data_IF_773586434885
#
_entry.id   IF_773586434885
#
_cell.length_a   1.000
_cell.length_b   1.000
_cell.length_c   1.000
_cell.angle_alpha   90.00
_cell.angle_beta   90.00
_cell.angle_gamma   90.00
#
_symmetry.space_group_name_H-M   'P 1'
#
loop_
_entity.id
_entity.type
_entity.pdbx_description
1 polymer ?
#
# COMPACT_ATOMS: atom_id res chain seq x y z
N UNK A 1 9.05 -19.08 0.81
CA UNK A 1 9.43 -18.10 -0.28
C UNK A 1 9.55 -16.49 0.06
N UNK A 2 10.29 -15.93 -0.24
CA UNK A 2 11.06 -14.73 0.40
C UNK A 2 11.22 -13.23 -0.22
N UNK A 3 11.10 -12.29 -0.26
CA UNK A 3 11.15 -11.31 -1.48
C UNK A 3 12.62 -11.62 -1.68
N UNK A 4 12.67 -10.97 -3.17
CA UNK A 4 14.19 -10.86 -3.74
C UNK A 4 15.04 -9.71 -3.23
N UNK A 5 13.92 -8.68 -2.79
CA UNK A 5 14.68 -7.43 -2.39
C UNK A 5 13.78 -6.85 -0.97
N UNK A 6 14.85 -6.40 -0.05
CA UNK A 6 14.23 -5.84 1.26
C UNK A 6 14.61 -4.50 1.11
N UNK A 7 13.58 -3.32 1.05
CA UNK A 7 14.33 -2.06 1.19
C UNK A 7 13.98 -1.46 2.53
N UNK A 8 14.68 -0.73 3.29
CA UNK A 8 14.95 -0.42 4.63
C UNK A 8 15.00 1.38 4.45
N UNK A 9 13.83 2.12 5.14
CA UNK A 9 14.22 3.50 5.24
C UNK A 9 15.25 3.60 6.35
N UNK A 10 15.95 4.95 6.23
CA UNK A 10 16.98 5.36 7.92
C UNK A 10 16.22 5.30 9.26
N UNK A 11 15.71 6.68 8.94
CA UNK A 11 15.00 7.66 10.20
C UNK A 11 14.10 7.19 11.13
N UNK A 12 14.60 6.82 12.23
CA UNK A 12 13.12 6.35 12.76
C UNK A 12 12.27 5.05 11.98
N UNK A 13 13.23 3.89 11.07
CA UNK A 13 13.46 2.73 10.89
C UNK A 13 14.33 1.55 11.48
N UNK A 14 15.39 2.80 10.92
CA UNK A 14 16.56 1.77 11.22
C UNK A 14 17.40 2.34 12.69
N UNK A 15 17.29 3.41 12.78
CA UNK A 15 17.62 3.98 13.95
C UNK A 15 16.95 5.04 14.91
N UNK A 16 16.80 5.06 15.40
CA UNK A 16 15.93 6.53 16.46
C UNK A 16 16.57 7.42 16.27
N UNK A 17 16.02 8.73 15.78
CA UNK A 17 16.25 9.94 15.61
C UNK A 17 16.45 10.37 14.10
N UNK A 18 17.26 11.90 13.96
CA UNK A 18 17.09 12.36 12.74
C UNK A 18 18.51 12.66 12.15
N UNK A 19 19.06 11.85 11.34
CA UNK A 19 20.61 12.08 10.57
C UNK A 19 20.66 12.93 9.64
N UNK A 20 19.65 13.95 9.72
CA UNK A 20 19.41 15.00 8.65
C UNK A 20 19.93 16.49 8.88
N UNK A 21 21.30 17.04 8.44
CA UNK A 21 21.14 18.28 8.40
C UNK A 21 19.92 19.83 8.41
N UNK A 22 18.78 19.12 7.74
CA UNK A 22 17.64 19.76 7.56
C UNK A 22 16.83 19.68 8.88
N UNK A 23 16.62 18.77 9.70
CA UNK A 23 15.80 18.46 10.80
C UNK A 23 16.91 18.62 12.10
N UNK A 24 18.32 18.75 12.34
CA UNK A 24 19.30 18.32 13.17
C UNK A 24 20.52 19.13 12.98
N UNK A 25 21.13 19.79 13.61
CA UNK A 25 21.91 20.73 14.56
C UNK A 25 23.49 19.40 14.25
N UNK A 26 23.93 18.25 13.60
CA UNK A 26 24.86 17.66 13.31
C UNK A 26 26.00 18.70 12.55
N UNK A 27 26.92 18.32 13.51
CA UNK A 27 28.65 18.89 13.05
C UNK A 27 28.51 20.42 13.24
N UNK A 28 27.06 21.18 13.85
CA UNK A 28 27.45 22.93 13.92
C UNK A 28 28.44 23.20 15.39
N UNK A 29 28.14 22.44 16.14
CA UNK A 29 28.43 23.15 17.07
C UNK A 29 29.80 23.91 17.01
N UNK A 30 30.83 24.31 18.35
CA UNK A 30 31.89 24.35 18.53
C UNK A 30 32.41 23.29 18.36
N UNK A 31 34.15 23.58 17.46
CA UNK A 31 35.34 22.46 16.67
C UNK A 31 34.34 21.42 15.86
N UNK A 32 33.48 21.69 15.40
CA UNK A 32 33.08 20.81 14.03
C UNK A 32 33.92 20.64 13.04
N UNK A 33 33.89 19.46 12.45
CA UNK A 33 34.77 18.75 11.45
C UNK A 33 33.85 18.93 10.01
N UNK A 34 34.71 19.05 8.99
CA UNK A 34 34.24 18.63 7.69
C UNK A 34 34.98 17.60 7.09
N UNK A 35 34.62 16.83 6.24
CA UNK A 35 32.74 16.64 6.36
C UNK A 35 32.16 16.48 7.33
N UNK A 36 30.74 16.89 7.87
CA UNK A 36 30.02 16.70 8.54
C UNK A 36 29.66 15.67 9.51
N UNK A 37 29.94 14.21 8.65
CA UNK A 37 29.75 13.19 9.02
C UNK A 37 30.75 12.68 10.14
N UNK A 38 32.00 13.53 10.28
CA UNK A 38 33.52 13.17 10.87
C UNK A 38 33.15 13.72 12.11
N UNK A 39 31.59 14.50 12.36
CA UNK A 39 31.16 14.59 13.44
C UNK A 39 30.29 13.53 14.66
N UNK A 40 30.25 12.91 13.21
CA UNK A 40 29.82 10.79 14.63
C UNK A 40 30.82 10.52 15.46
N UNK A 41 30.76 10.57 16.51
CA UNK A 41 31.09 9.38 17.69
C UNK A 41 30.26 8.26 17.80
N UNK A 42 31.09 7.46 18.29
CA UNK A 42 30.28 6.08 18.28
C UNK A 42 30.80 5.90 20.22
N UNK A 43 29.10 5.58 20.57
CA UNK A 43 29.56 5.53 22.05
C UNK A 43 29.36 4.27 22.47
N UNK A 44 28.78 3.40 21.74
CA UNK A 44 28.46 1.95 22.03
C UNK A 44 28.04 1.24 20.78
N UNK A 45 27.77 -0.43 20.82
CA UNK A 45 27.63 -1.44 19.70
C UNK A 45 26.49 -0.34 18.72
N UNK A 46 25.13 0.12 19.54
CA UNK A 46 23.96 0.72 19.05
C UNK A 46 24.19 2.21 19.22
N UNK A 47 24.67 2.89 19.63
CA UNK A 47 24.24 4.30 19.89
C UNK A 47 25.36 5.01 19.62
N UNK A 48 24.92 5.85 18.50
CA UNK A 48 26.36 7.11 18.24
C UNK A 48 25.74 8.47 18.63
N UNK A 49 26.78 9.18 19.00
CA UNK A 49 26.13 11.08 19.34
C UNK A 49 27.28 12.04 18.34
N UNK A 50 26.72 13.36 18.05
CA UNK A 50 27.13 14.55 18.22
C UNK A 50 28.52 14.89 18.70
N UNK A 51 29.42 14.90 18.34
CA UNK A 51 30.98 15.13 19.07
C UNK A 51 30.84 16.44 20.08
N UNK A 52 29.97 17.69 18.88
CA UNK A 52 29.55 19.15 18.73
C UNK A 52 29.09 19.10 19.86
N UNK A 53 28.06 19.05 20.04
CA UNK A 53 26.78 18.47 21.03
C UNK A 53 26.14 16.48 21.09
N UNK A 54 26.41 16.74 22.38
CA UNK A 54 26.32 15.32 23.17
C UNK A 54 24.98 14.84 23.23
N UNK A 55 24.09 15.65 23.01
CA UNK A 55 22.32 15.99 23.27
C UNK A 55 21.99 15.57 21.74
N UNK A 56 22.82 15.42 21.00
CA UNK A 56 22.02 14.70 19.46
C UNK A 56 22.71 13.38 19.69
N UNK A 57 21.68 12.00 19.53
CA UNK A 57 22.11 10.82 20.00
C UNK A 57 21.00 10.20 18.69
N UNK A 58 21.52 9.12 18.12
CA UNK A 58 21.13 8.21 17.15
C UNK A 58 21.02 6.68 17.45
N UNK A 59 20.51 5.96 17.62
CA UNK A 59 20.69 4.34 18.39
C UNK A 59 19.78 3.34 17.48
N UNK A 60 20.88 2.38 16.56
CA UNK A 60 20.45 1.12 16.30
C UNK A 60 19.17 1.03 16.81
N UNK A 61 17.94 0.30 16.56
CA UNK A 61 16.98 -0.84 16.69
C UNK A 61 17.32 -1.80 17.08
N UNK A 62 17.20 -2.43 17.98
CA UNK A 62 17.57 -3.53 18.59
C UNK A 62 18.02 -4.98 17.85
N UNK A 63 16.69 -5.26 16.98
CA UNK A 63 16.53 -5.92 16.22
C UNK A 63 17.21 -5.75 14.81
N UNK A 64 17.10 -4.82 14.18
CA UNK A 64 18.21 -4.46 12.93
C UNK A 64 19.43 -5.49 12.64
N UNK A 65 20.20 -5.57 13.74
CA UNK A 65 21.13 -6.59 13.04
C UNK A 65 20.70 -8.10 12.87
N UNK A 66 19.65 -8.51 13.50
CA UNK A 66 19.23 -9.96 13.31
C UNK A 66 18.42 -9.41 12.10
N UNK A 67 17.63 -8.66 11.76
CA UNK A 67 16.77 -9.14 10.69
C UNK A 67 17.75 -8.61 9.46
N UNK A 68 18.61 -8.15 9.63
CA UNK A 68 20.01 -7.83 8.87
C UNK A 68 20.23 -9.42 7.94
N UNK A 69 20.69 -9.88 9.17
CA UNK A 69 21.29 -11.25 8.84
C UNK A 69 19.83 -11.94 8.67
N UNK A 70 18.99 -11.97 8.70
CA UNK A 70 17.62 -12.95 7.94
C UNK A 70 17.40 -13.10 6.79
N UNK A 71 17.70 -11.57 6.49
CA UNK A 71 17.48 -11.20 4.82
C UNK A 71 18.35 -11.80 3.85
N UNK A 72 19.63 -11.68 4.73
CA UNK A 72 20.79 -12.37 4.03
C UNK A 72 20.86 -13.76 3.85
N UNK A 73 20.57 -14.31 5.29
CA UNK A 73 20.49 -15.57 4.93
C UNK A 73 19.15 -16.83 3.87
N UNK A 74 17.86 -15.52 3.72
CA UNK A 74 17.23 -16.05 2.43
C UNK A 74 17.64 -15.40 1.20
N UNK A 75 18.92 -14.85 0.84
CA UNK A 75 19.37 -14.64 -0.39
C UNK A 75 18.90 -13.90 -1.00
N UNK A 76 18.46 -12.69 0.07
CA UNK A 76 17.20 -11.96 -0.38
C UNK A 76 18.42 -10.31 -0.41
N UNK A 77 18.45 -9.18 -1.45
CA UNK A 77 18.77 -7.58 -1.55
C UNK A 77 18.49 -6.94 -0.79
N UNK A 78 19.64 -6.26 0.24
CA UNK A 78 19.15 -5.08 0.80
C UNK A 78 19.53 -3.59 -0.01
N UNK A 79 18.60 -3.33 0.29
CA UNK A 79 18.11 -1.94 -0.07
C UNK A 79 18.08 -0.88 1.13
N UNK A 80 18.96 0.50 0.64
CA UNK A 80 18.41 1.30 1.52
C UNK A 80 18.00 2.71 0.38
N UNK A 81 16.22 2.65 1.27
CA UNK A 81 15.54 3.67 0.38
C UNK A 81 15.37 5.18 1.51
N UNK A 82 16.07 6.17 1.55
CA UNK A 82 15.90 7.19 2.52
C UNK A 82 15.79 8.72 1.96
N UNK A 83 14.68 9.53 2.21
CA UNK A 83 14.64 10.82 2.35
C UNK A 83 15.49 12.06 2.75
N UNK A 84 16.58 10.58 3.46
CA UNK A 84 17.17 12.13 4.14
C UNK A 84 18.58 12.98 3.19
N UNK A 85 18.56 13.83 3.30
CA UNK A 85 19.19 14.56 2.55
C UNK A 85 20.63 15.04 2.65
N UNK A 86 21.19 13.93 3.79
CA UNK A 86 22.88 13.51 4.18
C UNK A 86 23.39 12.23 3.78
N UNK A 87 23.35 11.46 2.79
CA UNK A 87 23.94 10.80 2.28
C UNK A 87 25.32 10.09 3.44
N UNK A 88 25.81 11.20 3.68
CA UNK A 88 27.35 11.16 4.46
C UNK A 88 26.87 10.89 5.31
N UNK A 89 25.75 11.29 6.61
CA UNK A 89 25.50 11.28 7.79
C UNK A 89 25.36 9.41 8.10
N UNK A 90 24.17 8.91 6.61
CA UNK A 90 23.54 8.12 7.15
C UNK A 90 24.58 7.12 6.69
N UNK A 91 25.44 7.16 5.88
CA UNK A 91 26.39 5.70 5.47
C UNK A 91 27.53 6.08 6.67
N UNK A 92 28.57 6.74 7.32
CA UNK A 92 28.99 6.87 8.92
C UNK A 92 28.37 6.28 9.53
N UNK A 93 26.78 6.67 9.94
CA UNK A 93 26.48 5.76 11.07
C UNK A 93 26.12 3.98 10.64
N UNK A 94 25.68 4.14 9.66
CA UNK A 94 25.28 2.73 8.96
C UNK A 94 27.31 1.76 9.06
N UNK A 95 28.01 2.50 8.99
CA UNK A 95 29.75 1.83 9.10
C UNK A 95 29.91 1.78 10.62
N UNK A 96 29.74 2.05 11.73
CA UNK A 96 29.87 1.76 12.65
C UNK A 96 28.98 0.67 13.20
N UNK A 97 27.24 0.86 12.94
CA UNK A 97 26.85 -0.66 13.15
C UNK A 97 27.13 -1.83 12.55
N UNK A 98 26.63 -3.25 13.58
CA UNK A 98 27.19 -3.89 12.62
C UNK A 98 26.68 -5.52 12.82
N UNK A 99 26.14 -6.28 11.46
CA UNK A 99 25.12 -7.00 11.70
C UNK A 99 26.45 -8.28 10.79
N UNK A 100 25.62 -9.53 11.31
CA UNK A 100 26.22 -10.73 10.71
C UNK A 100 25.82 -11.06 9.46
N UNK A 101 26.78 -11.13 8.53
CA UNK A 101 26.48 -11.84 6.89
C UNK A 101 26.27 -13.46 7.20
N UNK A 102 25.77 -13.95 6.05
CA UNK A 102 25.31 -15.71 5.86
C UNK A 102 26.45 -16.35 6.60
N UNK A 103 27.70 -16.28 6.67
CA UNK A 103 28.79 -17.25 7.04
C UNK A 103 28.91 -16.98 8.69
N UNK A 104 28.11 -15.91 9.07
CA UNK A 104 27.70 -15.58 10.50
C UNK A 104 29.01 -14.80 10.93
N UNK A 105 29.68 -14.28 9.98
CA UNK A 105 31.08 -12.70 10.10
C UNK A 105 30.10 -11.36 10.65
N UNK A 106 30.99 -11.04 11.88
CA UNK A 106 30.00 -9.30 12.04
C UNK A 106 31.22 -8.36 10.31
N UNK A 107 30.09 -7.45 9.94
CA UNK A 107 30.54 -6.89 9.08
C UNK A 107 29.30 -5.49 9.18
N UNK A 108 29.79 -4.21 8.73
CA UNK A 108 29.27 -3.16 8.76
C UNK A 108 27.89 -3.53 8.24
N UNK A 109 26.68 -2.72 8.27
CA UNK A 109 25.89 -2.61 8.48
C UNK A 109 25.65 -1.72 6.63
N UNK A 110 26.57 -0.82 6.45
CA UNK A 110 26.52 -0.05 4.91
C UNK A 110 27.25 -1.30 3.99
N UNK A 111 28.35 -2.16 4.86
CA UNK A 111 28.99 -3.12 3.51
C UNK A 111 28.15 -4.43 2.84
N UNK A 112 26.47 -4.66 3.78
CA UNK A 112 25.61 -5.58 3.67
C UNK A 112 24.95 -5.11 2.36
N UNK A 113 24.63 -3.80 2.45
CA UNK A 113 23.38 -3.01 1.59
C UNK A 113 24.01 -2.93 0.31
N UNK A 114 23.08 -3.66 -0.85
CA UNK A 114 23.67 -3.53 -2.44
C UNK A 114 23.25 -2.58 -3.18
N UNK A 115 22.28 -1.79 -2.73
CA UNK A 115 21.74 -0.73 -3.31
C UNK A 115 21.27 0.49 -2.01
N UNK A 116 21.90 1.75 -2.54
CA UNK A 116 21.90 3.01 -1.55
C UNK A 116 21.23 4.27 -2.51
N UNK A 117 19.98 4.18 -2.08
CA UNK A 117 19.02 5.50 -2.62
C UNK A 117 18.92 6.69 -1.34
N UNK A 118 19.97 7.48 -1.35
CA UNK A 118 19.73 8.51 -0.40
C UNK A 118 19.55 9.97 -1.26
N UNK A 119 17.92 10.29 -0.86
CA UNK A 119 17.84 11.99 -1.62
C UNK A 119 16.91 12.27 -1.07
N UNK A 120 16.17 13.28 -1.09
CA UNK A 120 14.91 13.80 -0.97
C UNK A 120 13.80 13.68 -2.30
N UNK A 121 13.56 12.95 -2.65
CA UNK A 121 12.78 12.20 -3.47
C UNK A 121 11.46 11.65 -3.06
N UNK A 122 10.26 11.37 -4.05
CA UNK A 122 8.95 10.70 -3.33
C UNK A 122 9.92 9.36 -3.71
N UNK A 123 9.88 8.14 -2.89
CA UNK A 123 10.17 6.95 -2.85
C UNK A 123 9.80 5.72 -4.09
N UNK A 124 8.56 6.51 -5.16
CA UNK A 124 8.61 5.71 -6.05
C UNK A 124 10.03 5.81 -7.30
N UNK A 125 10.09 7.45 -7.07
CA UNK A 125 11.77 7.73 -7.89
C UNK A 125 12.73 6.32 -7.48
N UNK A 126 12.64 6.33 -6.10
CA UNK A 126 13.85 5.50 -5.72
C UNK A 126 13.67 4.07 -5.88
N UNK A 127 12.49 3.90 -6.13
CA UNK A 127 12.23 2.29 -6.46
C UNK A 127 12.09 2.11 -7.99
N UNK A 128 12.10 3.08 -8.74
CA UNK A 128 12.29 3.23 -10.30
C UNK A 128 13.63 2.90 -10.75
N UNK A 129 14.61 3.46 -10.02
CA UNK A 129 16.21 3.08 -10.13
C UNK A 129 16.83 2.20 -9.42
N UNK A 130 15.90 1.10 -8.31
CA UNK A 130 16.32 0.30 -8.15
C UNK A 130 15.61 -1.05 -9.03
N UNK A 131 14.36 -1.19 -9.10
CA UNK A 131 13.87 -1.42 -10.36
C UNK A 131 15.00 -1.63 -11.96
N UNK A 132 15.49 -0.73 -12.04
CA UNK A 132 16.12 -0.64 -13.24
C UNK A 132 17.76 -1.10 -12.55
N UNK A 133 18.20 -0.68 -11.64
CA UNK A 133 19.47 -1.88 -11.44
C UNK A 133 19.34 -3.48 -10.93
N UNK A 134 18.55 -3.43 -10.48
CA UNK A 134 18.54 -5.13 -9.62
C UNK A 134 17.53 -5.77 -11.18
N UNK A 135 16.79 -5.33 -11.64
CA UNK A 135 16.07 -5.78 -12.77
C UNK A 135 15.08 -7.11 -12.06
N UNK A 136 14.79 -6.54 -10.69
CA UNK A 136 13.58 -7.34 -10.36
C UNK A 136 12.18 -6.51 -10.40
N UNK A 137 10.83 -7.50 -10.74
CA UNK A 137 9.60 -6.84 -10.23
C UNK A 137 9.06 -6.09 -9.23
N UNK A 138 8.56 -5.19 -9.10
CA UNK A 138 8.64 -4.66 -7.91
C UNK A 138 7.96 -5.41 -6.95
N UNK A 139 6.83 -6.56 -7.28
CA UNK A 139 6.11 -7.20 -6.52
C UNK A 139 7.11 -8.08 -6.17
N UNK A 140 7.90 -8.65 -6.63
CA UNK A 140 9.43 -9.14 -5.48
C UNK A 140 10.15 -8.55 -4.38
N UNK A 141 9.12 -7.61 -4.42
CA UNK A 141 10.16 -6.14 -3.44
C UNK A 141 9.20 -5.71 -2.30
N UNK A 142 9.64 -5.75 -0.92
CA UNK A 142 9.10 -5.05 0.44
C UNK A 142 9.69 -3.95 0.57
N UNK A 143 9.04 -2.75 1.29
CA UNK A 143 9.82 -1.61 1.90
C UNK A 143 9.22 -1.23 3.32
N UNK A 144 10.14 -1.05 4.09
CA UNK A 144 9.75 -0.59 5.55
C UNK A 144 10.44 0.57 5.71
N UNK A 145 9.41 1.23 6.53
CA UNK A 145 9.48 2.67 6.65
C UNK A 145 8.22 2.91 7.92
N UNK A 146 8.80 4.48 8.61
CA UNK A 146 7.73 4.91 9.54
C UNK A 146 6.74 5.41 8.99
N UNK A 147 7.00 6.29 7.85
CA UNK A 147 5.97 7.06 7.23
C UNK A 147 5.21 6.43 6.40
N UNK A 148 4.12 6.38 6.77
CA UNK A 148 2.81 5.80 6.15
C UNK A 148 2.55 6.72 4.79
N UNK A 149 3.08 7.55 4.62
CA UNK A 149 2.87 8.26 3.14
C UNK A 149 3.50 7.71 2.08
N UNK A 150 4.45 6.66 2.71
CA UNK A 150 5.48 5.42 1.75
C UNK A 150 4.68 4.68 1.16
N UNK A 151 3.24 4.65 1.55
CA UNK A 151 2.29 3.71 1.23
C UNK A 151 2.55 3.92 -0.70
N UNK A 152 2.25 4.83 -1.25
CA UNK A 152 2.31 5.46 -2.28
C UNK A 152 3.22 4.36 -3.45
N UNK A 153 4.17 4.04 -2.73
CA UNK A 153 5.04 2.66 -3.22
C UNK A 153 4.26 1.33 -3.71
N UNK A 154 3.64 1.29 -2.85
CA UNK A 154 2.37 0.15 -2.77
C UNK A 154 0.66 0.61 -4.15
N UNK A 155 0.94 1.89 -3.65
CA UNK A 155 -0.46 1.77 -4.67
C UNK A 155 0.48 2.40 -5.89
N UNK A 156 1.46 2.90 -6.03
CA UNK A 156 1.35 3.19 -7.82
C UNK A 156 2.25 2.32 -8.49
N UNK A 157 3.29 1.41 -7.86
CA UNK A 157 4.50 0.81 -8.26
C UNK A 157 4.29 -0.86 -7.83
N UNK A 158 3.65 -1.50 -6.51
CA UNK A 158 3.10 -2.90 -6.28
C UNK A 158 4.38 -3.36 -5.19
N UNK A 159 5.47 -2.58 -4.87
CA UNK A 159 6.16 -2.68 -3.46
C UNK A 159 4.98 -3.08 -2.86
N UNK A 160 5.54 -4.10 -2.11
CA UNK A 160 5.01 -4.38 -0.81
C UNK A 160 5.44 -3.56 0.07
N UNK A 161 4.02 -3.09 0.94
CA UNK A 161 4.47 -1.88 2.02
C UNK A 161 4.52 -2.14 3.49
N UNK A 162 5.16 -2.23 4.50
CA UNK A 162 5.06 -2.37 6.04
C UNK A 162 5.77 -1.34 6.84
N UNK A 163 4.32 -0.49 7.48
CA UNK A 163 4.52 0.72 8.06
C UNK A 163 5.40 0.03 9.46
N UNK A 164 6.11 1.17 9.91
CA UNK A 164 7.07 1.23 11.48
C UNK A 164 6.58 1.67 12.41
N UNK A 165 5.34 1.62 12.38
CA UNK A 165 4.41 2.49 13.75
C UNK A 165 4.80 2.74 14.83
N UNK A 166 4.49 4.38 15.64
CA UNK A 166 4.31 4.54 16.77
C UNK A 166 6.48 4.95 17.33
N UNK A 167 6.96 5.18 16.43
CA UNK A 167 8.13 5.13 16.57
C UNK A 167 8.81 4.12 17.19
N UNK A 168 8.60 3.13 17.22
CA UNK A 168 9.23 1.85 17.28
C UNK A 168 10.43 1.04 16.70
N UNK A 169 10.80 1.92 15.79
CA UNK A 169 11.73 1.28 14.53
C UNK A 169 11.26 -0.26 14.12
N UNK A 170 12.31 -0.77 13.34
CA UNK A 170 11.87 -1.97 12.86
C UNK A 170 12.11 -3.07 13.94
N UNK A 171 11.12 -3.78 14.28
CA UNK A 171 11.66 -5.03 15.18
C UNK A 171 11.34 -6.01 14.14
N UNK A 172 11.73 -6.86 15.26
CA UNK A 172 11.13 -8.47 14.63
C UNK A 172 9.91 -8.89 14.13
N UNK A 173 8.99 -8.39 15.34
CA UNK A 173 7.64 -8.68 14.53
C UNK A 173 6.66 -7.58 13.33
N UNK A 174 7.36 -6.57 13.50
CA UNK A 174 6.53 -5.91 12.24
C UNK A 174 7.28 -6.30 11.20
N UNK A 175 8.66 -6.87 11.38
CA UNK A 175 9.56 -7.76 9.92
C UNK A 175 8.50 -8.63 9.54
N UNK A 176 8.69 -9.47 10.41
CA UNK A 176 7.67 -10.77 10.49
C UNK A 176 5.86 -10.49 9.98
N UNK A 177 5.53 -9.40 10.33
CA UNK A 177 4.45 -9.29 9.55
C UNK A 177 4.72 -8.36 8.04
N UNK A 178 5.51 -7.62 7.61
CA UNK A 178 5.78 -7.39 6.43
C UNK A 178 5.67 -8.66 5.76
N UNK A 179 6.84 -9.37 6.42
CA UNK A 179 7.30 -10.42 5.13
C UNK A 179 5.64 -11.38 4.66
N UNK A 180 5.41 -12.27 6.23
CA UNK A 180 3.82 -12.80 5.80
C UNK A 180 3.08 -11.93 4.64
N UNK A 181 2.93 -10.26 4.73
CA UNK A 181 2.30 -9.87 3.92
C UNK A 181 2.44 -9.60 2.42
N UNK A 182 3.59 -9.79 2.25
CA UNK A 182 4.28 -10.05 1.05
C UNK A 182 3.66 -11.56 0.70
N UNK A 183 4.37 -12.64 1.42
CA UNK A 183 3.77 -14.10 1.26
C UNK A 183 2.22 -14.02 0.45
N UNK A 184 1.09 -13.33 1.16
CA UNK A 184 -0.51 -13.36 0.93
C UNK A 184 -0.36 -12.66 -0.43
N UNK A 185 0.32 -11.57 -0.49
CA UNK A 185 0.19 -10.68 -1.81
C UNK A 185 1.10 -11.59 -3.11
N UNK A 186 1.76 -12.69 -3.09
CA UNK A 186 2.17 -13.53 -4.12
C UNK A 186 1.07 -14.33 -3.96
N UNK A 187 0.65 -14.75 -2.96
CA UNK A 187 -0.54 -15.96 -2.82
C UNK A 187 -1.52 -15.52 -3.62
N UNK A 188 -2.06 -14.25 -4.69
CA UNK A 188 -3.65 -14.09 -5.05
C UNK A 188 -2.54 -13.87 -6.20
N UNK A 189 -1.66 -13.85 -7.08
CA UNK A 189 -1.64 -13.34 -8.37
C UNK A 189 -1.77 -14.31 -9.30
N UNK A 190 -2.34 -13.41 -10.44
CA UNK A 190 -2.82 -14.61 -11.07
C UNK A 190 -1.90 -13.51 -12.36
N UNK A 191 -1.18 -14.40 -13.40
CA UNK A 191 -0.61 -13.97 -14.42
C UNK A 191 -1.68 -12.93 -15.30
N UNK A 192 -1.09 -11.84 -15.82
CA UNK A 192 -1.49 -11.34 -16.87
C UNK A 192 -1.37 -11.71 -18.48
N UNK A 193 -1.82 -11.84 -18.72
CA UNK A 193 -2.19 -12.92 -20.36
C UNK A 193 -2.58 -12.03 -21.20
N UNK A 194 -2.63 -10.49 -21.13
CA UNK A 194 -3.52 -10.15 -21.80
C UNK A 194 -5.16 -9.68 -22.27
N UNK A 195 -5.51 -8.87 -22.47
CA UNK A 195 -7.23 -8.66 -22.60
C UNK A 195 -7.91 -9.77 -22.74
N UNK A 196 -7.51 -10.77 -23.38
CA UNK A 196 -8.09 -11.60 -24.54
C UNK A 196 -9.08 -12.66 -23.54
N UNK A 197 -9.94 -12.75 -22.94
CA UNK A 197 -11.00 -13.32 -22.50
C UNK A 197 -10.75 -15.15 -22.29
N UNK A 198 -10.41 -15.60 -23.65
CA UNK A 198 -10.22 -16.95 -23.31
C UNK A 198 -8.92 -17.38 -22.92
N UNK A 199 -7.95 -16.42 -22.17
CA UNK A 199 -6.07 -17.05 -21.71
C UNK A 199 -7.31 -17.04 -20.61
N UNK A 200 -8.22 -16.81 -19.79
CA UNK A 200 -8.73 -16.98 -18.56
C UNK A 200 -9.61 -17.90 -18.30
N UNK A 201 -9.47 -19.00 -18.38
CA UNK A 201 -10.82 -19.90 -17.89
C UNK A 201 -11.42 -19.94 -16.62
N UNK A 202 -11.02 -19.80 -15.67
CA UNK A 202 -11.88 -19.44 -13.82
C UNK A 202 -11.64 -18.03 -13.90
N UNK A 203 -12.19 -17.36 -15.12
CA UNK A 203 -12.77 -16.26 -14.64
C UNK A 203 -13.85 -15.92 -14.37
N UNK A 204 -13.73 -14.74 -13.84
CA UNK A 204 -15.68 -14.28 -12.86
C UNK A 204 -15.64 -13.18 -12.99
N UNK A 205 -17.19 -12.94 -13.18
CA UNK A 205 -17.70 -11.96 -13.82
C UNK A 205 -18.00 -10.71 -11.63
N UNK A 206 -17.61 -9.62 -11.54
CA UNK A 206 -17.44 -8.99 -9.88
C UNK A 206 -18.40 -7.83 -10.35
N UNK A 207 -18.28 -7.45 -11.67
CA UNK A 207 -19.68 -5.70 -11.45
C UNK A 207 -18.80 -5.33 -12.33
N UNK A 208 -19.41 -3.62 -11.68
CA UNK A 208 -19.00 -2.55 -12.73
C UNK A 208 -18.06 -1.33 -12.27
N UNK A 209 -17.42 -0.52 -12.77
CA UNK A 209 -17.03 0.41 -12.36
C UNK A 209 -16.41 2.00 -13.31
N UNK A 210 -17.12 3.09 -12.84
CA UNK A 210 -16.83 4.64 -13.57
C UNK A 210 -15.35 4.89 -13.67
N UNK A 211 -14.69 5.21 -14.41
CA UNK A 211 -13.23 5.50 -14.51
C UNK A 211 -13.03 6.19 -15.80
N UNK A 212 -11.96 6.54 -15.50
CA UNK A 212 -11.32 8.19 -16.62
C UNK A 212 -10.46 7.23 -17.21
N UNK A 213 -10.14 7.42 -18.69
CA UNK A 213 -9.55 6.72 -20.21
C UNK A 213 -7.97 6.71 -19.57
N UNK A 214 -7.28 7.45 -18.49
CA UNK A 214 -6.07 6.98 -18.36
C UNK A 214 -5.56 6.04 -17.62
N UNK A 215 -6.61 5.73 -16.68
CA UNK A 215 -6.83 4.46 -15.73
C UNK A 215 -7.55 3.09 -16.38
N UNK A 216 -8.39 3.62 -17.29
CA UNK A 216 -8.35 2.44 -18.47
C UNK A 216 -7.22 1.77 -18.91
N UNK A 217 -6.86 2.72 -19.69
CA UNK A 217 -5.45 2.09 -20.42
C UNK A 217 -4.50 1.69 -19.44
N UNK A 218 -4.51 2.08 -18.51
CA UNK A 218 -2.93 1.51 -17.37
C UNK A 218 -3.64 -0.39 -16.89
N UNK A 219 -4.97 0.00 -16.81
CA UNK A 219 -5.69 -1.17 -16.23
C UNK A 219 -5.42 -2.49 -17.78
N UNK A 220 -5.55 -1.63 -18.59
CA UNK A 220 -6.05 -2.98 -19.65
C UNK A 220 -4.62 -2.94 -20.08
N UNK A 221 -3.60 -2.79 -20.13
CA UNK A 221 -1.92 -2.86 -19.94
C UNK A 221 -1.35 -3.69 -18.57
N UNK A 222 -2.25 -4.64 -17.84
CA UNK A 222 -1.92 -5.11 -16.54
C UNK A 222 -1.18 -4.40 -15.67
N UNK A 223 -1.26 -2.73 -15.84
CA UNK A 223 -0.87 -1.88 -14.88
C UNK A 223 -2.17 -2.06 -13.86
N UNK A 224 -2.19 -0.71 -12.71
CA UNK A 224 -2.73 -0.23 -11.93
C UNK A 224 -3.43 1.21 -12.15
N UNK A 225 -4.63 1.20 -10.97
CA UNK A 225 -4.77 2.80 -10.95
C UNK A 225 -3.83 3.49 -10.28
N UNK A 226 -3.45 4.66 -10.59
CA UNK A 226 -2.71 5.55 -9.87
C UNK A 226 -3.05 6.96 -9.99
N UNK A 227 -4.48 7.14 -10.00
CA UNK A 227 -4.75 8.36 -9.44
C UNK A 227 -5.13 8.67 -8.21
N UNK A 228 -5.03 10.21 -8.27
CA UNK A 228 -4.84 10.53 -6.59
C UNK A 228 -6.16 11.56 -6.09
N UNK A 229 -6.71 12.14 -7.12
CA UNK A 229 -7.42 12.89 -7.12
C UNK A 229 -9.14 13.07 -6.85
N UNK A 230 -9.27 11.42 -7.58
CA UNK A 230 -11.09 10.68 -7.30
C UNK A 230 -11.58 10.64 -6.13
N UNK A 231 -12.53 11.05 -5.98
CA UNK A 231 -13.40 11.06 -4.44
C UNK A 231 -13.53 9.98 -3.81
N UNK A 232 -12.80 9.72 -2.78
CA UNK A 232 -12.98 8.22 -2.51
C UNK A 232 -12.48 7.89 -0.92
N UNK A 233 -13.76 7.31 -0.50
CA UNK A 233 -14.26 7.24 0.83
C UNK A 233 -13.22 6.16 1.66
N UNK A 234 -12.70 5.24 1.14
CA UNK A 234 -11.92 3.92 1.03
C UNK A 234 -10.25 4.50 0.64
N UNK A 235 -9.39 5.36 0.90
CA UNK A 235 -7.88 5.23 1.11
C UNK A 235 -8.67 5.86 -0.75
N UNK A 236 -7.22 5.09 -1.29
CA UNK A 236 -7.22 5.65 -3.04
C UNK A 236 -7.46 3.88 -3.92
N UNK A 237 -8.48 3.50 -3.36
CA UNK A 237 -8.87 1.94 -4.03
C UNK A 237 -10.02 2.70 -4.93
N UNK A 238 -10.30 1.03 -5.66
CA UNK A 238 -11.01 1.88 -6.82
C UNK A 238 -12.67 0.78 -6.63
N UNK A 239 -13.48 1.46 -7.01
CA UNK A 239 -15.17 1.13 -6.31
C UNK A 239 -15.61 0.48 -7.76
N UNK A 240 -16.12 -0.46 -7.21
CA UNK A 240 -16.93 -1.98 -7.93
C UNK A 240 -18.50 -1.37 -7.44
N UNK A 241 -19.82 -1.56 -8.48
CA UNK A 241 -21.20 -1.55 -8.37
C UNK A 241 -21.68 -2.76 -9.00
N UNK A 242 -22.03 -3.44 -8.50
CA UNK A 242 -23.36 -4.56 -8.79
C UNK A 242 -24.08 -3.88 -9.67
N UNK A 243 -24.53 -2.58 -10.03
CA UNK A 243 -25.50 -2.06 -10.74
C UNK A 243 -24.69 -1.46 -11.72
N UNK A 244 -24.67 -1.46 -13.32
CA UNK A 244 -24.28 -0.34 -14.22
C UNK A 244 -24.82 1.17 -14.10
N UNK A 245 -26.25 1.22 -13.87
CA UNK A 245 -26.30 2.33 -13.41
C UNK A 245 -25.65 3.08 -12.47
N UNK A 246 -25.51 2.61 -11.62
CA UNK A 246 -24.14 3.36 -10.31
C UNK A 246 -23.20 2.99 -10.71
N UNK A 247 -22.34 2.50 -11.57
CA UNK A 247 -21.33 2.56 -12.00
C UNK A 247 -21.29 3.44 -13.19
N UNK A 248 -22.50 3.98 -13.85
CA UNK A 248 -22.99 5.11 -14.64
C UNK A 248 -22.57 6.36 -13.77
N UNK A 249 -23.49 6.75 -12.28
CA UNK A 249 -23.75 8.12 -12.07
C UNK A 249 -22.48 8.07 -11.33
N UNK A 250 -21.33 7.43 -11.12
CA UNK A 250 -20.07 7.42 -10.64
C UNK A 250 -18.92 8.22 -11.57
N UNK A 251 -19.12 7.84 -12.75
CA UNK A 251 -18.83 7.94 -13.79
C UNK A 251 -18.61 9.00 -14.39
N UNK A 252 -20.15 9.50 -14.48
CA UNK A 252 -20.19 11.09 -14.50
C UNK A 252 -20.00 12.26 -13.59
N UNK A 253 -19.81 11.36 -12.19
CA UNK A 253 -19.63 12.24 -10.67
C UNK A 253 -18.04 12.60 -11.16
N UNK A 254 -17.12 11.68 -11.61
CA UNK A 254 -15.83 11.84 -11.66
C UNK A 254 -15.48 13.29 -12.70
N UNK A 255 -16.52 13.50 -13.54
CA UNK A 255 -16.09 14.46 -14.26
C UNK A 255 -16.09 15.68 -13.67
N UNK A 256 -16.79 16.21 -12.88
CA UNK A 256 -17.58 16.67 -12.25
C UNK A 256 -16.99 17.43 -11.04
N UNK A 257 -16.16 15.97 -10.36
CA UNK A 257 -15.16 16.25 -9.08
C UNK A 257 -13.81 16.46 -9.13
N UNK A 258 -13.18 15.55 -10.13
CA UNK A 258 -11.79 15.04 -10.40
C UNK A 258 -11.15 15.63 -11.16
N UNK A 259 -11.46 15.37 -12.59
CA UNK A 259 -10.81 15.38 -13.89
C UNK A 259 -11.80 16.64 -14.58
N UNK A 260 -12.78 17.23 -14.39
CA UNK A 260 -13.51 18.09 -15.29
C UNK A 260 -14.49 17.95 -16.63
N UNK A 261 -15.17 18.47 -16.61
CA UNK A 261 -16.35 18.11 -17.35
C UNK A 261 -16.27 17.60 -18.85
N UNK A 262 -14.75 17.96 -19.49
CA UNK A 262 -14.31 17.30 -20.39
C UNK A 262 -13.53 15.95 -20.54
N UNK A 263 -13.33 15.32 -19.10
CA UNK A 263 -12.58 14.74 -18.71
C UNK A 263 -13.71 12.80 -19.85
N UNK A 264 -12.67 12.29 -20.59
CA UNK A 264 -13.38 11.47 -20.64
C UNK A 264 -13.10 10.09 -19.92
N UNK A 265 -14.22 10.01 -19.38
CA UNK A 265 -14.64 8.86 -18.60
C UNK A 265 -15.58 7.56 -19.32
N UNK A 266 -15.45 6.24 -18.59
CA UNK A 266 -16.25 4.91 -19.32
C UNK A 266 -16.60 4.43 -18.37
N UNK A 267 -17.91 3.33 -18.17
CA UNK A 267 -18.09 2.50 -17.31
C UNK A 267 -17.49 0.77 -17.89
N UNK A 268 -16.94 0.55 -16.75
CA UNK A 268 -15.88 -0.99 -17.48
C UNK A 268 -16.66 -1.86 -16.84
N UNK A 269 -16.92 -3.25 -17.51
CA UNK A 269 -17.07 -4.28 -16.94
C UNK A 269 -15.60 -5.20 -16.33
N UNK A 270 -15.86 -5.29 -15.30
CA UNK A 270 -14.51 -5.81 -14.17
C UNK A 270 -14.38 -7.09 -14.06
N UNK A 271 -13.68 -7.80 -14.21
CA UNK A 271 -13.66 -9.57 -14.18
C UNK A 271 -12.56 -10.05 -13.56
N UNK A 272 -12.40 -10.69 -12.66
CA UNK A 272 -11.52 -11.62 -11.72
C UNK A 272 -10.93 -12.52 -13.15
N UNK A 273 -9.30 -12.53 -13.20
CA UNK A 273 -8.65 -13.42 -14.03
C UNK A 273 -8.56 -15.07 -13.64
N UNK A 274 -8.69 -14.95 -12.27
CA UNK A 274 -9.14 -16.67 -11.40
C UNK A 274 -9.81 -16.29 -10.23
N UNK A 275 -10.75 -16.75 -10.58
CA UNK A 275 -12.37 -16.76 -9.97
C UNK A 275 -11.87 -18.03 -8.49
N UNK A 276 -11.17 -18.79 -8.68
CA UNK A 276 -11.03 -19.89 -7.42
C UNK A 276 -9.90 -18.83 -6.28
N UNK A 277 -8.93 -18.22 -6.66
CA UNK A 277 -8.13 -17.05 -6.01
C UNK A 277 -8.84 -16.19 -5.37
N UNK A 278 -9.75 -15.25 -6.43
CA UNK A 278 -10.36 -14.11 -5.79
C UNK A 278 -11.18 -15.27 -4.53
N UNK A 279 -12.11 -16.40 -4.67
CA UNK A 279 -12.69 -16.67 -3.60
C UNK A 279 -12.08 -16.79 -2.37
N UNK A 280 -11.18 -17.11 -2.21
CA UNK A 280 -10.08 -17.80 -1.47
C UNK A 280 -9.29 -16.23 -0.55
N UNK A 281 -9.37 -15.47 -1.52
CA UNK A 281 -8.87 -14.50 -0.55
C UNK A 281 -9.50 -13.99 0.26
N UNK A 282 -9.05 -12.90 1.18
CA UNK A 282 -9.56 -12.37 2.47
C UNK A 282 -10.61 -11.18 2.00
N UNK A 283 -11.80 -11.40 2.49
CA UNK A 283 -12.67 -10.45 1.98
C UNK A 283 -13.71 -9.76 3.60
N UNK A 284 -13.59 -8.88 3.23
CA UNK A 284 -14.73 -8.43 4.72
C UNK A 284 -15.96 -7.10 4.17
N UNK A 285 -16.84 -7.37 5.10
CA UNK A 285 -17.71 -5.95 5.19
C UNK A 285 -17.57 -5.60 6.80
N UNK A 286 -17.04 -4.07 6.18
CA UNK A 286 -16.77 -3.01 7.14
C UNK A 286 -18.27 -2.46 7.44
N UNK A 287 -18.52 -1.77 8.68
CA UNK A 287 -19.72 -1.43 9.02
C UNK A 287 -19.45 0.02 8.41
N UNK A 288 -20.86 0.79 7.98
CA UNK A 288 -20.98 2.39 7.62
C UNK A 288 -20.34 3.28 8.66
N UNK A 289 -19.22 3.13 9.46
CA UNK A 289 -18.78 4.02 10.66
C UNK A 289 -17.83 5.06 9.99
N UNK A 290 -18.32 6.60 10.36
CA UNK A 290 -17.19 7.92 9.15
C UNK A 290 -15.99 7.65 9.83
N UNK A 291 -15.58 7.22 11.36
CA UNK A 291 -13.87 6.94 11.44
C UNK A 291 -12.92 5.80 10.59
N UNK A 292 -13.75 5.02 9.72
CA UNK A 292 -13.13 4.25 9.25
C UNK A 292 -12.40 5.08 7.47
N UNK A 293 -13.39 5.66 7.31
CA UNK A 293 -13.46 6.77 5.92
C UNK A 293 -12.72 7.76 5.81
N UNK A 294 -12.06 8.07 4.82
CA UNK A 294 -11.33 8.94 4.02
C UNK A 294 -11.97 9.89 3.24
N UNK A 295 -11.61 10.97 3.45
CA UNK A 295 -11.79 12.22 2.87
C UNK A 295 -10.52 13.23 1.84
N UNK A 296 -10.41 12.06 0.67
CA UNK A 296 -9.50 12.11 -0.32
C UNK A 296 -9.38 13.51 -0.54
N UNK A 297 -10.18 14.87 -1.02
CA UNK A 297 -10.45 15.73 -1.42
C UNK A 297 -10.38 16.98 -0.46
N UNK A 298 -10.08 16.90 0.83
CA UNK A 298 -10.07 17.52 1.79
C UNK A 298 -8.97 17.15 2.81
N UNK A 299 -8.09 16.02 2.84
CA UNK A 299 -7.26 15.79 3.76
C UNK A 299 -6.08 15.73 3.00
N UNK A 300 -4.86 16.15 3.30
CA UNK A 300 -3.37 15.63 2.89
C UNK A 300 -3.05 14.33 3.07
N UNK A 301 -1.65 14.45 2.30
CA UNK A 301 -1.10 12.53 1.90
C UNK A 301 -1.37 12.39 3.06
N UNK A 302 -0.64 12.52 4.39
CA UNK A 302 -0.47 11.99 5.51
C UNK A 302 -1.42 11.51 6.08
N UNK A 303 -2.12 12.55 6.19
CA UNK A 303 -4.01 11.84 7.15
C UNK A 303 -4.93 11.15 5.98
N UNK A 304 -4.36 11.15 4.96
CA UNK A 304 -5.33 10.09 3.63
C UNK A 304 -4.44 8.17 4.24
N UNK A 305 -2.72 8.75 4.56
CA UNK A 305 -2.19 7.51 4.69
C UNK A 305 -2.50 6.81 5.79
N UNK A 306 -2.14 7.58 7.39
CA UNK A 306 -2.51 6.80 8.20
C UNK A 306 -4.06 6.66 8.56
N UNK A 307 -4.94 7.32 7.43
CA UNK A 307 -5.85 6.56 7.83
C UNK A 307 -6.36 5.24 7.14
N UNK A 308 -5.40 5.40 5.95
CA UNK A 308 -5.44 3.59 5.44
C UNK A 308 -4.63 2.92 6.40
N UNK A 309 -3.84 3.20 7.28
CA UNK A 309 -3.30 2.64 8.02
C UNK A 309 -4.12 2.00 9.62
N UNK A 310 -4.54 2.99 9.78
CA UNK A 310 -5.77 2.86 11.32
C UNK A 310 -7.09 2.01 10.69
N UNK A 311 -7.36 1.80 9.36
CA UNK A 311 -8.40 1.24 8.79
C UNK A 311 -7.78 -0.51 8.53
N UNK A 312 -6.73 -0.22 8.21
CA UNK A 312 -6.06 -1.92 8.05
C UNK A 312 -6.29 -2.46 9.13
N UNK A 313 -5.66 -2.09 10.31
CA UNK A 313 -5.56 -2.64 11.64
C UNK A 313 -6.92 -3.04 12.13
N UNK A 314 -7.70 -2.40 12.05
CA UNK A 314 -9.11 -2.35 12.42
C UNK A 314 -9.63 -3.41 11.73
N UNK A 315 -9.24 -3.82 10.60
CA UNK A 315 -9.83 -4.94 9.44
C UNK A 315 -8.96 -6.21 10.33
N UNK A 316 -7.52 -6.15 10.84
CA UNK A 316 -7.01 -7.32 11.37
C UNK A 316 -7.88 -7.51 12.55
N UNK A 317 -8.19 -6.39 13.39
CA UNK A 317 -8.97 -7.15 15.06
C UNK A 317 -10.25 -7.89 14.60
N UNK A 318 -10.60 -7.45 13.46
CA UNK A 318 -11.77 -8.45 12.79
C UNK A 318 -11.46 -9.61 12.17
N UNK A 319 -10.29 -10.14 12.79
CA UNK A 319 -9.67 -11.42 12.11
C UNK A 319 -9.08 -11.58 10.49
N UNK A 320 -9.52 -10.32 9.95
CA UNK A 320 -8.90 -10.60 8.16
C UNK A 320 -7.50 -9.64 8.00
N UNK A 321 -6.95 -9.76 7.36
CA UNK A 321 -5.13 -9.28 6.83
C UNK A 321 -5.12 -9.23 5.46
N UNK A 322 -4.55 -7.74 5.33
CA UNK A 322 -4.08 -7.61 4.52
C UNK A 322 -3.38 -8.51 3.30
N UNK A 323 -3.21 -8.47 1.28
CA UNK A 323 -4.09 -8.04 1.24
C UNK A 323 -5.75 -8.29 1.43
N UNK A 324 -7.07 -7.93 1.22
CA UNK A 324 -8.28 -7.89 1.21
C UNK A 324 -8.91 -6.99 0.51
N UNK A 325 -10.27 -7.41 0.52
CA UNK A 325 -11.49 -6.63 -0.65
C UNK A 325 -12.42 -5.90 0.13
N UNK A 326 -12.39 -5.28 0.29
CA UNK A 326 -13.80 -4.93 1.23
C UNK A 326 -15.33 -4.22 0.51
N UNK A 327 -15.79 -5.00 1.57
CA UNK A 327 -17.76 -4.61 0.77
C UNK A 327 -18.11 -3.17 1.98
N UNK A 328 -19.10 -2.35 1.62
CA UNK A 328 -19.53 -1.50 2.77
C UNK A 328 -20.95 -1.54 1.56
N UNK A 329 -21.83 -1.11 2.90
CA UNK A 329 -22.73 -0.31 2.52
C UNK A 329 -23.17 1.23 2.14
N UNK A 330 -23.20 1.82 1.68
CA UNK A 330 -23.41 3.34 1.23
C UNK A 330 -25.03 3.88 1.41
N UNK A 331 -25.03 5.44 2.08
CA UNK A 331 -26.48 5.74 2.02
C UNK A 331 -26.75 6.10 0.45
N UNK A 332 -28.38 6.78 0.55
CA UNK A 332 -28.69 6.91 -0.67
C UNK A 332 -27.43 8.18 -1.01
N UNK A 333 -27.42 8.71 -2.13
CA UNK A 333 -26.47 9.59 -2.76
C UNK A 333 -27.42 10.85 -3.12
N UNK A 334 -28.61 10.99 -2.71
CA UNK A 334 -29.66 11.86 -3.33
C UNK A 334 -30.08 11.53 -4.54
N UNK A 335 -30.29 13.40 -5.22
CA UNK A 335 -30.82 13.29 -6.24
C UNK A 335 -30.23 12.83 -7.46
N UNK A 336 -30.86 12.28 -8.41
CA UNK A 336 -30.03 11.73 -9.79
C UNK A 336 -30.13 10.31 -9.50
N UNK A 337 -29.58 10.13 -7.93
CA UNK A 337 -28.70 8.47 -7.64
C UNK A 337 -29.97 7.23 -8.26
N UNK A 338 -29.13 6.47 -8.96
CA UNK A 338 -30.49 5.16 -9.46
C UNK A 338 -30.98 4.46 -8.48
N UNK A 339 -30.79 4.30 -7.13
CA UNK A 339 -31.23 4.07 -6.54
C UNK A 339 -31.92 5.03 -5.60
N UNK A 340 -33.61 4.49 -5.85
CA UNK A 340 -34.04 5.92 -5.25
C UNK A 340 -34.82 5.29 -4.19
N UNK A 341 -34.44 4.24 -3.09
CA UNK A 341 -34.78 4.33 -1.33
C UNK A 341 -33.59 3.50 -1.31
N UNK A 342 -33.26 3.72 0.26
CA UNK A 342 -32.35 2.91 0.72
C UNK A 342 -30.48 2.49 0.49
N UNK A 343 -30.28 1.61 0.92
CA UNK A 343 -28.60 2.26 0.88
C UNK A 343 -27.96 0.80 -0.05
N UNK A 344 -27.09 1.12 -0.79
CA UNK A 344 -26.71 0.11 -1.70
C UNK A 344 -25.16 -0.10 -1.53
N UNK A 345 -24.91 -1.26 -2.19
CA UNK A 345 -23.09 -1.68 -1.84
C UNK A 345 -22.38 -1.69 -2.68
N UNK A 346 -21.16 -1.18 -2.26
CA UNK A 346 -19.74 -0.92 -2.98
C UNK A 346 -18.60 -2.35 -2.73
N UNK A 347 -18.33 -2.68 -3.19
CA UNK A 347 -16.93 -3.67 -3.39
C UNK A 347 -15.57 -2.82 -3.74
N UNK A 348 -14.66 -2.42 -2.97
CA UNK A 348 -13.95 -1.44 -2.82
C UNK A 348 -12.36 -2.66 -2.79
N UNK A 349 -11.55 -2.27 -3.83
CA UNK A 349 -10.29 -3.32 -4.49
C UNK A 349 -9.37 -2.42 -4.39
N UNK A 350 -8.16 -2.89 -3.54
CA UNK A 350 -7.06 -1.58 -2.86
C UNK A 350 -5.99 -1.93 -4.69
N UNK A 351 -4.97 -1.24 -5.29
CA UNK A 351 -3.80 -1.01 -5.84
C UNK A 351 -3.49 -2.63 -5.96
N UNK A 352 -3.00 -3.22 -4.87
CA UNK A 352 -1.94 -4.66 -5.21
C UNK A 352 -3.19 -5.88 -5.10
N UNK A 353 -4.40 -5.23 -4.90
CA UNK A 353 -5.53 -6.36 -5.62
C UNK A 353 -5.77 -6.22 -6.63
N UNK A 354 -6.20 -4.89 -7.46
CA UNK A 354 -6.31 -4.60 -8.54
C UNK A 354 -5.53 -5.33 -9.67
N UNK A 355 -4.07 -5.26 -10.06
CA UNK A 355 -3.24 -5.59 -10.63
C UNK A 355 -3.07 -7.13 -10.51
N UNK A 356 -3.30 -7.69 -9.57
CA UNK A 356 -2.87 -9.15 -8.80
C UNK A 356 -3.99 -9.72 -9.90
N UNK A 357 -5.32 -9.20 -9.77
CA UNK A 357 -6.42 -10.23 -10.42
C UNK A 357 -7.10 -9.83 -10.59
N UNK A 358 -7.46 -8.42 -11.58
CA UNK A 358 -8.47 -7.92 -12.15
C UNK A 358 -8.42 -7.50 -13.88
N UNK A 359 -9.10 -7.84 -14.54
CA UNK A 359 -9.60 -7.31 -16.29
C UNK A 359 -10.83 -6.31 -15.76
N UNK A 360 -10.17 -5.69 -16.96
CA UNK A 360 -11.14 -4.62 -17.51
C UNK A 360 -11.46 -4.02 -18.80
N UNK A 361 -12.52 -4.71 -19.23
CA UNK A 361 -13.25 -4.37 -20.28
C UNK A 361 -14.28 -2.82 -20.21
N UNK A 362 -14.00 -2.05 -20.57
CA UNK A 362 -14.72 -0.48 -21.30
C UNK A 362 -16.30 -1.06 -22.07
N UNK A 363 -17.24 -0.47 -21.91
CA UNK A 363 -18.19 -0.55 -22.49
C UNK A 363 -19.43 0.69 -22.88
N UNK A 364 -19.45 0.30 -24.03
CA UNK A 364 -20.36 1.61 -24.97
C UNK A 364 -21.44 1.71 -24.20
N UNK A 365 -22.38 2.57 -24.67
CA UNK A 365 -23.73 3.41 -24.18
C UNK A 365 -24.84 2.04 -24.15
N UNK A 366 -24.47 1.52 -25.55
CA UNK A 366 -25.99 0.53 -25.81
C UNK A 366 -25.57 -0.76 -24.71
N UNK A 367 -24.18 -1.18 -24.61
CA UNK A 367 -23.85 -2.26 -23.94
C UNK A 367 -24.48 -2.01 -22.30
N UNK A 368 -23.55 -0.97 -21.64
CA UNK A 368 -24.64 -0.31 -20.39
C UNK A 368 -25.90 -0.36 -20.06
N UNK A 369 -26.78 0.36 -21.19
CA UNK A 369 -28.30 -0.29 -21.16
C UNK A 369 -28.99 -1.28 -21.54
N UNK A 370 -27.88 -2.30 -22.16
CA UNK A 370 -28.43 -3.68 -22.24
C UNK A 370 -27.61 -4.59 -20.80
N UNK A 371 -26.83 -3.91 -19.79
CA UNK A 371 -25.87 -4.66 -18.89
C UNK A 371 -27.02 -4.87 -18.17
N UNK A 372 -26.89 -6.32 -17.73
CA UNK A 372 -28.18 -7.15 -16.53
C UNK A 372 -26.85 -6.43 -15.39
N UNK A 373 -27.47 -6.60 -14.16
CA UNK A 373 -27.28 -6.29 -12.55
C UNK A 373 -26.14 -7.23 -12.53
N UNK A 374 -24.83 -6.93 -11.72
CA UNK A 374 -23.81 -7.65 -11.20
C UNK A 374 -23.89 -8.70 -10.65
N UNK A 375 -23.38 -9.29 -10.01
CA UNK A 375 -23.47 -10.21 -8.37
C UNK A 375 -23.77 -8.83 -7.46
N UNK A 376 -25.37 -9.38 -6.44
CA UNK A 376 -25.65 -8.70 -5.60
C UNK A 376 -24.63 -8.99 -4.59
N UNK A 377 -23.75 -7.54 -3.52
CA UNK A 377 -22.68 -8.42 -2.91
C UNK A 377 -23.27 -8.86 -1.67
N UNK A 378 -24.43 -8.19 -0.86
CA UNK A 378 -25.08 -9.05 0.04
C UNK A 378 -25.70 -10.94 0.00
N UNK A 379 -25.68 -11.04 -1.56
CA UNK A 379 -26.34 -12.58 -1.34
C UNK A 379 -24.87 -13.06 -2.01
N UNK A 380 -22.98 -12.78 -2.00
CA UNK A 380 -22.95 -13.75 -2.18
C UNK A 380 -21.53 -13.37 -0.84
N UNK A 381 -22.15 -13.29 0.05
CA UNK A 381 -21.39 -13.16 1.63
C UNK A 381 -20.99 -15.01 1.75
N UNK A 382 -21.72 -15.76 1.89
CA UNK A 382 -21.45 -16.96 1.91
C UNK A 382 -20.62 -17.98 0.76
N UNK A 383 -20.85 -17.62 -0.71
CA UNK A 383 -20.23 -17.89 -1.85
C UNK A 383 -18.65 -17.81 -1.38
N UNK A 384 -18.52 -15.78 -1.12
CA UNK A 384 -17.24 -15.32 -1.75
C UNK A 384 -16.55 -15.46 -0.32
N UNK A 385 -17.05 -16.37 1.00
CA UNK A 385 -16.63 -16.13 2.11
C UNK A 385 -16.26 -14.81 2.38
N UNK A 386 -16.93 -13.80 2.85
CA UNK A 386 -16.93 -12.73 2.86
C UNK A 386 -17.42 -12.58 4.76
N UNK A 387 -16.22 -12.06 5.62
CA UNK A 387 -16.30 -12.04 6.74
C UNK A 387 -17.34 -10.66 7.08
N UNK A 388 -17.75 -11.19 8.26
CA UNK A 388 -18.97 -10.00 8.28
C UNK A 388 -18.60 -9.86 10.15
N UNK A 389 -18.25 -8.47 10.33
CA UNK A 389 -17.75 -8.56 12.05
C UNK A 389 -19.16 -7.80 12.25
N UNK A 390 -19.38 -8.22 13.90
CA UNK A 390 -20.30 -7.79 14.74
C UNK A 390 -21.22 -6.56 14.60
N UNK A 391 -20.33 -5.59 14.66
CA UNK A 391 -20.58 -4.28 14.28
C UNK A 391 -21.42 -4.17 13.21
N UNK A 392 -20.87 -4.64 11.73
CA UNK A 392 -21.81 -4.76 10.82
C UNK A 392 -23.19 -5.47 10.68
N UNK A 393 -22.99 -6.48 11.20
CA UNK A 393 -24.32 -6.88 11.44
C UNK A 393 -25.32 -6.51 12.34
N UNK A 394 -24.81 -5.83 13.30
CA UNK A 394 -25.32 -4.52 13.44
C UNK A 394 -26.07 -3.41 13.01
N UNK A 395 -25.63 -2.82 12.52
CA UNK A 395 -25.78 -1.84 11.23
C UNK A 395 -26.42 -2.37 10.17
N UNK A 396 -26.66 -3.58 9.88
CA UNK A 396 -27.50 -4.16 8.45
C UNK A 396 -29.15 -3.73 9.21
N UNK A 397 -28.95 -4.62 10.94
CA UNK A 397 -30.41 -4.91 11.43
C UNK A 397 -30.96 -3.29 11.96
N UNK A 398 -30.02 -2.53 12.05
CA UNK A 398 -30.54 -1.31 12.65
C UNK A 398 -30.70 -0.74 11.44
N UNK A 399 -30.83 -0.62 10.25
CA UNK A 399 -31.64 -0.74 8.86
C UNK A 399 -32.44 -1.55 8.34
N UNK A 400 -33.06 -2.54 9.22
CA UNK A 400 -34.23 -3.60 8.80
C UNK A 400 -33.71 -4.21 8.09
N UNK A 401 -32.10 -4.49 7.96
CA UNK A 401 -32.25 -5.32 6.20
C UNK A 401 -31.37 -6.64 7.41
N UNK A 402 -31.33 -7.74 6.97
CA UNK A 402 -31.26 -9.06 6.92
C UNK A 402 -29.92 -9.77 6.31
N UNK A 403 -29.08 -9.78 6.57
CA UNK A 403 -27.71 -10.25 6.08
C UNK A 403 -27.71 -11.99 6.55
N UNK A 404 -27.67 -13.09 5.62
CA UNK A 404 -27.87 -14.74 5.84
C UNK A 404 -25.84 -14.84 5.86
#
# INVERSE_FOLDING_TARGET
MYPKLVALDTDWTLFQGWLDPKFSNWGKGRGARSPVEDNIERVDSRQIRDRTNHNLKCHLYADVPRIIQDILQNNARIAIVSRNSSKGLCSRALSYWKAKDPTGQERAIIDLVTLKEFYDRPKTEHFAKIKSQSKFEYSDMILFDDDATSNIVEMMLGVTFQVSRDQKGLTWDNYQQGIEMWRRNQRIRSPFLGQNFGSYPKRKFVGYAGMDQGTIRLLQNGGRRQDRKEAARWGYAMYIADNPAIASYFNEWIKGNAFGQDAKTQVCALWVRDGDLFEKMNKIWVPDQGNLQTNVQKWDESRIAWSQEDRDRKVASWGVQKPYVLFARHPNMGSGFPVRSGRWNEMVVYGQTQEALFLTFPLSDQEIKAAAQGPRFEQMISQWNITIPSETRQDFRSHGENIQ
#
